data_IF_673176022534
#
_entry.id   IF_673176022534
#
_cell.length_a   1.000
_cell.length_b   1.000
_cell.length_c   1.000
_cell.angle_alpha   90.00
_cell.angle_beta   90.00
_cell.angle_gamma   90.00
#
_symmetry.space_group_name_H-M   'P 1'
#
loop_
_entity.id
_entity.type
_entity.pdbx_description
1 polymer ?
#
# COMPACT_ATOMS: atom_id res chain seq x y z
N UNK A 1 4.40 -15.24 -11.54
CA UNK A 1 5.67 -14.77 -11.24
C UNK A 1 4.77 -14.32 -9.24
N UNK A 2 4.72 -14.17 -8.60
CA UNK A 2 4.01 -13.51 -7.54
C UNK A 2 4.92 -12.13 -7.17
N UNK A 3 3.68 -11.15 -6.73
CA UNK A 3 4.24 -9.77 -6.82
C UNK A 3 3.55 -9.12 -5.55
N UNK A 4 4.43 -8.60 -4.32
CA UNK A 4 3.96 -8.05 -3.61
C UNK A 4 4.02 -6.28 -3.70
N UNK A 5 2.86 -5.43 -3.43
CA UNK A 5 2.74 -4.27 -2.81
C UNK A 5 2.90 -4.04 -1.85
N UNK A 6 3.46 -3.10 -1.10
CA UNK A 6 3.69 -2.56 0.09
C UNK A 6 3.56 -1.30 -0.25
N UNK A 7 2.78 -0.73 0.39
CA UNK A 7 2.38 0.96 1.11
C UNK A 7 3.21 0.97 2.24
N UNK A 8 4.22 1.89 2.48
CA UNK A 8 5.09 1.86 3.71
C UNK A 8 4.37 3.43 3.33
N UNK A 9 4.65 3.85 4.77
CA UNK A 9 5.08 4.98 5.24
C UNK A 9 4.04 5.34 7.09
N UNK A 10 4.25 6.60 7.80
CA UNK A 10 3.58 6.97 8.77
C UNK A 10 2.48 8.08 8.92
N UNK A 11 1.21 7.76 8.96
CA UNK A 11 -0.19 8.30 8.82
C UNK A 11 -0.14 9.62 9.28
N UNK A 12 0.17 9.98 10.80
CA UNK A 12 0.42 10.99 11.63
C UNK A 12 1.66 12.32 11.21
N UNK A 13 2.63 12.04 10.00
CA UNK A 13 3.50 12.34 9.54
C UNK A 13 3.56 13.64 7.95
N UNK A 14 2.40 14.45 8.16
CA UNK A 14 2.25 14.71 7.06
C UNK A 14 1.97 13.93 5.59
N UNK A 15 2.75 13.87 5.09
CA UNK A 15 2.79 12.95 3.36
C UNK A 15 3.77 11.91 3.70
N UNK A 16 4.26 11.95 4.50
CA UNK A 16 5.31 10.54 5.00
C UNK A 16 4.29 9.40 4.74
N UNK A 17 2.66 9.22 5.55
CA UNK A 17 1.38 8.41 5.07
C UNK A 17 1.16 8.09 3.64
N UNK A 18 1.53 8.84 2.47
CA UNK A 18 1.13 8.45 1.32
C UNK A 18 1.43 7.16 0.44
N UNK A 19 2.45 6.59 1.09
CA UNK A 19 2.23 5.05 0.59
C UNK A 19 0.88 4.43 1.07
N UNK A 20 0.60 4.28 2.05
CA UNK A 20 -0.95 3.89 2.42
C UNK A 20 -2.15 4.24 2.06
N UNK A 21 -2.28 5.93 1.38
CA UNK A 21 -3.34 6.24 -0.04
C UNK A 21 -3.11 5.72 -0.92
N UNK A 22 -1.49 5.17 -1.68
CA UNK A 22 -1.45 4.87 -2.89
C UNK A 22 -1.94 3.19 -2.36
N UNK A 23 -1.36 2.41 -1.57
CA UNK A 23 -2.00 1.10 -1.24
C UNK A 23 -3.36 0.95 -1.65
N UNK A 24 -4.39 1.78 -0.77
CA UNK A 24 -5.91 1.98 -0.48
C UNK A 24 -6.24 1.55 -2.47
N UNK A 25 -5.93 2.91 -3.06
CA UNK A 25 -6.00 3.36 -4.15
C UNK A 25 -6.08 1.92 -4.98
N UNK A 26 -4.97 1.24 -4.84
CA UNK A 26 -4.64 -0.02 -5.68
C UNK A 26 -5.21 -1.27 -4.90
N UNK A 27 -5.53 -1.15 -4.18
CA UNK A 27 -6.13 -2.47 -3.60
C UNK A 27 -8.27 -2.40 -4.95
N UNK A 28 -8.78 -1.24 -5.15
CA UNK A 28 -9.66 -1.05 -5.57
C UNK A 28 -9.34 -1.13 -7.39
N UNK A 29 -8.26 -1.06 -7.33
CA UNK A 29 -7.84 -1.16 -8.82
C UNK A 29 -6.77 -2.10 -9.30
N UNK A 30 -6.26 -3.41 -8.40
CA UNK A 30 -5.29 -4.11 -8.78
C UNK A 30 -6.34 -6.15 -8.31
N UNK A 31 -7.03 -6.23 -9.34
CA UNK A 31 -7.82 -7.52 -9.40
C UNK A 31 -6.83 -8.82 -9.93
N UNK A 32 -5.59 -8.74 -10.12
CA UNK A 32 -5.06 -9.75 -10.85
C UNK A 32 -4.66 -11.05 -9.19
N UNK A 33 -4.92 -11.98 -9.87
CA UNK A 33 -4.60 -13.01 -9.24
C UNK A 33 -2.97 -13.12 -8.42
N UNK A 34 -2.09 -12.60 -8.96
CA UNK A 34 -0.73 -12.88 -8.26
C UNK A 34 -0.30 -11.82 -7.79
N UNK A 35 -0.82 -10.65 -7.78
CA UNK A 35 -0.51 -9.33 -7.03
C UNK A 35 -1.30 -9.35 -5.77
N UNK A 36 -0.63 -9.13 -4.68
CA UNK A 36 -1.15 -8.59 -3.55
C UNK A 36 -0.96 -7.79 -3.13
N UNK A 37 -1.71 -6.65 -2.59
CA UNK A 37 -1.42 -5.50 -2.14
C UNK A 37 -1.83 -5.27 -0.34
N UNK A 38 -0.36 -4.77 0.04
CA UNK A 38 -0.62 -4.36 1.74
C UNK A 38 -0.18 -3.30 2.24
N UNK A 39 -0.55 -3.10 3.37
CA UNK A 39 -0.32 -1.52 4.26
C UNK A 39 0.69 -2.20 5.45
N UNK A 40 1.51 -1.12 5.89
CA UNK A 40 2.58 -1.25 6.89
C UNK A 40 2.87 -0.10 7.53
N UNK A 41 3.06 0.56 8.52
CA UNK A 41 3.26 1.46 9.07
C UNK A 41 4.33 1.33 10.45
N UNK A 42 5.17 2.53 10.51
CA UNK A 42 5.97 2.38 11.82
C UNK A 42 4.98 3.03 13.06
N UNK A 43 4.89 2.58 14.08
CA UNK A 43 4.05 2.97 15.04
C UNK A 43 5.63 3.60 15.94
#
# INVERSE_FOLDING_TARGET
MKTLILGLGNPILSDDGIGLRVARALQSKCNQPEVTVMETGMA
#
